data_IF_429725127541
#
_entry.id   IF_429725127541
#
_cell.length_a   1.000
_cell.length_b   1.000
_cell.length_c   1.000
_cell.angle_alpha   90.00
_cell.angle_beta   90.00
_cell.angle_gamma   90.00
#
_symmetry.space_group_name_H-M   'P 1'
#
loop_
_entity.id
_entity.type
_entity.pdbx_description
1 polymer ?
#
# COMPACT_ATOMS: atom_id res chain seq x y z
N UNK A 1 -3.96 79.36 -2.98
CA UNK A 1 -4.94 78.91 -3.74
C UNK A 1 -4.95 77.50 -4.69
N UNK A 2 -5.27 76.64 -3.51
CA UNK A 2 -5.71 75.22 -4.47
C UNK A 2 -4.92 74.52 -4.75
N UNK A 3 -4.51 73.63 -4.18
CA UNK A 3 -5.04 72.35 -3.77
C UNK A 3 -5.72 71.43 -5.04
N UNK A 4 -4.88 70.45 -5.85
CA UNK A 4 -5.53 69.38 -6.80
C UNK A 4 -4.81 68.88 -7.48
N UNK A 5 -3.28 68.06 -7.04
CA UNK A 5 -2.32 67.47 -7.84
C UNK A 5 -2.48 65.99 -7.24
N UNK A 6 -2.27 65.65 -5.64
CA UNK A 6 -1.94 64.38 -5.34
C UNK A 6 -3.14 63.79 -4.38
N UNK A 7 -4.14 63.62 -5.95
CA UNK A 7 -4.90 62.33 -5.54
C UNK A 7 -4.98 61.18 -6.29
N UNK A 8 -4.30 61.46 -7.55
CA UNK A 8 -4.49 60.43 -9.07
C UNK A 8 -2.97 59.42 -9.22
N UNK A 9 -2.26 59.53 -8.20
CA UNK A 9 -0.78 58.48 -8.04
C UNK A 9 -1.09 57.60 -7.25
N UNK A 10 -2.11 57.79 -6.35
CA UNK A 10 -1.61 56.48 -5.44
C UNK A 10 -2.73 55.52 -5.73
N UNK A 11 -4.05 55.64 -6.70
CA UNK A 11 -4.89 54.48 -7.17
C UNK A 11 -3.78 53.72 -8.23
N UNK A 12 -3.32 54.03 -8.89
CA UNK A 12 -2.37 53.19 -10.01
C UNK A 12 -1.40 52.20 -9.72
N UNK A 13 -0.46 52.34 -8.69
CA UNK A 13 0.37 51.54 -7.62
C UNK A 13 -0.30 50.73 -6.82
N UNK A 14 -1.59 50.55 -6.13
CA UNK A 14 -2.79 49.77 -5.85
C UNK A 14 -3.26 49.20 -6.59
N UNK A 15 -3.57 48.97 -8.30
CA UNK A 15 -4.04 48.37 -8.82
C UNK A 15 -2.79 48.07 -9.48
N UNK A 16 -1.71 47.75 -9.76
CA UNK A 16 -0.76 47.14 -10.27
C UNK A 16 -0.51 45.79 -9.01
N UNK A 17 -0.46 46.20 -7.70
CA UNK A 17 0.11 45.45 -6.46
C UNK A 17 -1.20 44.36 -6.55
N UNK A 18 -2.06 44.65 -6.61
CA UNK A 18 -3.67 43.92 -7.11
C UNK A 18 -3.59 42.72 -8.25
N UNK A 19 -3.03 43.49 -9.28
CA UNK A 19 -2.62 42.25 -10.68
C UNK A 19 -1.41 41.40 -10.22
N UNK A 20 -0.50 41.88 -9.30
CA UNK A 20 1.09 40.83 -9.04
C UNK A 20 0.48 39.68 -8.44
N UNK A 21 -0.11 40.50 -7.25
CA UNK A 21 -0.45 39.55 -6.04
C UNK A 21 -1.33 38.27 -6.87
N UNK A 22 -2.36 38.24 -7.65
CA UNK A 22 -2.82 37.76 -8.14
C UNK A 22 -2.80 36.71 -9.36
N UNK A 23 -1.86 37.08 -10.20
CA UNK A 23 -0.78 36.34 -11.07
C UNK A 23 0.29 35.54 -10.34
N UNK A 24 0.50 35.81 -9.18
CA UNK A 24 1.41 34.38 -8.66
C UNK A 24 0.91 33.54 -7.53
N UNK A 25 -0.04 34.01 -7.27
CA UNK A 25 -1.40 32.08 -6.84
C UNK A 25 -1.73 32.06 -7.51
N UNK A 26 -1.31 31.33 -8.66
CA UNK A 26 -1.71 30.77 -9.97
C UNK A 26 -0.67 29.53 -10.19
N UNK A 27 0.39 30.01 -10.54
CA UNK A 27 1.64 29.10 -10.62
C UNK A 27 2.09 28.39 -9.45
N UNK A 28 1.72 28.32 -8.79
CA UNK A 28 1.53 27.63 -7.74
C UNK A 28 1.01 26.03 -7.35
N UNK A 29 -0.29 26.10 -8.32
CA UNK A 29 -1.27 25.02 -8.48
C UNK A 29 -1.34 24.30 -9.89
N UNK A 30 0.40 24.99 -10.12
CA UNK A 30 0.85 23.31 -11.57
C UNK A 30 1.39 22.40 -10.72
N UNK A 31 0.49 21.41 -10.03
CA UNK A 31 0.38 20.11 -10.51
C UNK A 31 1.57 19.44 -10.40
N UNK A 32 2.56 19.59 -9.23
CA UNK A 32 2.71 17.84 -9.05
C UNK A 32 1.67 17.23 -9.15
N UNK A 33 1.22 16.67 -9.69
CA UNK A 33 0.57 15.27 -10.02
C UNK A 33 1.30 14.25 -9.60
N UNK A 34 0.95 14.16 -8.17
CA UNK A 34 1.70 12.88 -8.00
C UNK A 34 1.55 11.82 -8.78
N UNK A 35 2.96 11.24 -9.99
CA UNK A 35 2.29 9.97 -10.65
C UNK A 35 1.65 9.47 -10.67
N UNK A 36 0.31 8.82 -10.21
CA UNK A 36 -0.43 7.90 -10.41
C UNK A 36 0.34 6.42 -11.35
N UNK A 37 1.69 6.43 -11.11
CA UNK A 37 2.28 5.40 -11.44
C UNK A 37 2.68 4.79 -10.01
N UNK A 38 2.05 4.34 -9.02
CA UNK A 38 2.43 3.39 -7.67
C UNK A 38 3.00 2.51 -7.99
N UNK A 39 4.50 2.88 -7.43
CA UNK A 39 5.65 1.50 -7.65
C UNK A 39 4.82 0.27 -7.19
N UNK A 40 5.19 -0.88 -8.59
CA UNK A 40 4.18 -1.94 -8.78
C UNK A 40 5.00 -2.86 -7.79
N UNK A 41 3.92 -3.48 -6.92
CA UNK A 41 4.53 -3.87 -5.56
C UNK A 41 5.55 -4.90 -6.18
N UNK A 42 6.78 -4.84 -5.37
CA UNK A 42 8.01 -6.04 -5.37
C UNK A 42 7.31 -7.55 -4.94
N UNK A 43 7.44 -8.19 -5.54
CA UNK A 43 7.39 -9.75 -5.68
C UNK A 43 8.28 -10.34 -4.85
N UNK A 44 7.82 -11.31 -3.68
CA UNK A 44 8.76 -12.03 -2.84
C UNK A 44 8.22 -11.92 -1.47
N UNK A 45 9.11 -11.90 -0.40
CA UNK A 45 8.64 -12.47 1.13
C UNK A 45 9.38 -11.45 1.86
N UNK A 46 8.75 -10.67 2.81
CA UNK A 46 8.91 -9.52 4.04
C UNK A 46 8.59 -9.99 4.62
N UNK A 47 9.75 -10.25 5.95
CA UNK A 47 9.89 -10.49 7.58
C UNK A 47 10.49 -8.89 8.20
N UNK A 48 9.02 -8.96 9.15
CA UNK A 48 8.96 -7.73 9.94
C UNK A 48 9.25 -8.73 11.34
N UNK A 49 10.27 -8.53 11.88
CA UNK A 49 10.43 -8.87 13.64
C UNK A 49 9.32 -8.66 14.42
N UNK A 50 8.51 -9.11 15.22
CA UNK A 50 7.83 -8.17 16.18
C UNK A 50 8.82 -7.81 17.54
N UNK A 51 8.50 -6.95 18.13
CA UNK A 51 9.28 -6.65 19.32
C UNK A 51 8.51 -7.06 20.39
N UNK A 52 8.19 -8.66 20.63
CA UNK A 52 7.25 -9.13 21.05
C UNK A 52 8.04 -9.74 22.52
N UNK A 53 9.22 -9.97 22.20
CA UNK A 53 10.50 -10.73 22.54
C UNK A 53 10.38 -12.12 22.65
N UNK A 54 9.73 -13.03 21.76
CA UNK A 54 9.16 -13.91 21.84
C UNK A 54 9.66 -14.51 20.54
N UNK A 55 10.30 -13.90 19.34
CA UNK A 55 10.82 -14.47 18.32
C UNK A 55 9.61 -14.74 16.94
N UNK A 56 8.32 -13.89 17.03
CA UNK A 56 7.37 -13.86 16.66
C UNK A 56 7.96 -12.87 15.13
N UNK A 57 7.44 -13.05 14.14
CA UNK A 57 8.09 -12.77 12.94
C UNK A 57 6.52 -12.29 11.99
N UNK A 58 6.26 -11.44 11.38
CA UNK A 58 5.17 -11.45 10.34
C UNK A 58 5.64 -11.34 9.02
N UNK A 59 4.83 -12.55 8.31
CA UNK A 59 5.70 -12.30 6.92
C UNK A 59 4.27 -12.18 6.33
N UNK A 60 4.94 -11.55 4.79
CA UNK A 60 4.34 -10.54 4.15
C UNK A 60 4.67 -10.90 2.73
N UNK A 61 3.95 -11.93 2.27
CA UNK A 61 4.20 -12.62 0.49
C UNK A 61 3.52 -11.61 -0.29
N UNK A 62 4.16 -11.56 -1.17
CA UNK A 62 3.59 -10.94 -2.02
C UNK A 62 3.90 -11.70 -3.58
N UNK A 63 2.74 -12.16 -4.10
CA UNK A 63 2.95 -13.14 -5.39
C UNK A 63 2.13 -11.85 -6.47
N UNK A 64 2.26 -12.09 -7.96
CA UNK A 64 2.26 -11.44 -9.04
C UNK A 64 1.36 -12.54 -10.35
N UNK A 65 0.21 -12.52 -10.60
CA UNK A 65 -0.50 -12.98 -11.65
C UNK A 65 0.15 -13.43 -12.50
N UNK A 66 0.34 -14.59 -13.06
CA UNK A 66 0.78 -14.88 -14.72
C UNK A 66 0.56 -14.45 -15.67
N UNK A 67 1.63 -14.24 -16.25
CA UNK A 67 1.67 -13.07 -17.84
C UNK A 67 0.28 -13.19 -18.13
N UNK A 68 -0.25 -15.12 -18.53
CA UNK A 68 -1.37 -15.15 -19.39
C UNK A 68 -2.75 -14.50 -18.72
N UNK A 69 -2.22 -14.47 -17.72
CA UNK A 69 -3.66 -14.16 -17.02
C UNK A 69 -3.88 -12.38 -17.12
N UNK A 70 -2.74 -11.49 -17.38
CA UNK A 70 -2.49 -10.44 -17.38
C UNK A 70 -2.85 -9.97 -18.92
N UNK A 71 -2.44 -10.56 -19.81
CA UNK A 71 -2.67 -11.19 -20.71
C UNK A 71 -3.90 -10.98 -21.76
N UNK A 72 -4.93 -11.83 -20.66
CA UNK A 72 -6.32 -12.28 -21.28
C UNK A 72 -7.12 -10.91 -20.29
N UNK A 73 -6.41 -10.33 -19.51
CA UNK A 73 -7.31 -9.27 -18.89
C UNK A 73 -8.46 -9.61 -17.81
N UNK A 74 -8.26 -10.78 -17.78
CA UNK A 74 -9.05 -12.09 -16.53
C UNK A 74 -9.23 -11.67 -14.98
N UNK A 75 -9.95 -10.81 -14.65
CA UNK A 75 -9.74 -10.52 -12.93
C UNK A 75 -9.71 -12.04 -11.82
N UNK A 76 -10.79 -13.18 -12.21
CA UNK A 76 -10.74 -14.12 -11.68
C UNK A 76 -9.58 -15.32 -12.03
N UNK A 77 -8.13 -15.41 -13.10
CA UNK A 77 -7.51 -15.80 -13.29
C UNK A 77 -6.15 -15.26 -12.97
N UNK A 78 -6.71 -13.44 -12.91
CA UNK A 78 -5.43 -12.72 -12.18
C UNK A 78 -5.74 -12.81 -10.65
N UNK A 79 -6.49 -12.72 -9.73
CA UNK A 79 -6.72 -13.45 -8.42
C UNK A 79 -5.89 -14.68 -8.13
N UNK A 80 -6.52 -16.01 -8.76
CA UNK A 80 -6.13 -16.72 -8.78
C UNK A 80 -4.63 -17.42 -8.81
N UNK A 81 -4.20 -17.01 -9.58
CA UNK A 81 -2.65 -16.63 -9.79
C UNK A 81 -1.63 -16.24 -9.20
N UNK A 82 -2.21 -15.12 -8.69
CA UNK A 82 -1.62 -13.99 -8.11
C UNK A 82 -1.18 -15.04 -6.54
N UNK A 83 -2.58 -15.13 -6.06
CA UNK A 83 -2.59 -15.60 -4.78
C UNK A 83 -2.06 -17.31 -4.29
N UNK A 84 -2.08 -17.66 -5.63
CA UNK A 84 -1.52 -19.00 -5.86
C UNK A 84 0.17 -18.73 -5.48
N UNK A 85 0.74 -18.10 -6.12
CA UNK A 85 2.09 -17.45 -5.91
C UNK A 85 2.42 -16.93 -5.27
N UNK A 86 1.76 -16.06 -4.18
CA UNK A 86 1.83 -15.56 -2.80
C UNK A 86 1.33 -16.95 -1.95
N UNK A 87 1.50 -17.87 -1.98
CA UNK A 87 1.21 -19.26 -0.86
C UNK A 87 2.07 -19.93 -1.69
N UNK A 88 2.61 -19.98 -2.56
CA UNK A 88 4.35 -20.21 -3.16
C UNK A 88 5.36 -20.21 -2.43
N UNK A 89 5.21 -18.71 -2.59
CA UNK A 89 6.47 -18.06 -1.79
C UNK A 89 6.69 -18.51 -0.23
N UNK A 90 5.15 -18.75 0.45
CA UNK A 90 5.07 -18.50 1.87
C UNK A 90 5.46 -20.26 2.37
N UNK A 91 4.45 -21.23 1.32
CA UNK A 91 5.43 -22.84 1.53
C UNK A 91 6.79 -23.04 1.66
N UNK A 92 7.28 -22.06 0.55
CA UNK A 92 8.74 -22.64 0.20
C UNK A 92 9.91 -21.67 1.68
N UNK A 93 9.02 -20.75 1.93
CA UNK A 93 9.74 -19.92 2.99
C UNK A 93 9.84 -20.88 3.96
N UNK A 94 8.71 -21.31 4.46
CA UNK A 94 8.24 -22.19 5.66
C UNK A 94 8.57 -23.71 5.43
N UNK A 95 9.31 -24.59 4.41
CA UNK A 95 9.70 -25.35 4.24
C UNK A 95 9.00 -26.35 4.28
N UNK A 96 7.15 -26.06 3.93
CA UNK A 96 6.41 -26.85 4.06
C UNK A 96 5.38 -26.89 2.71
N UNK A 97 4.90 -28.08 2.08
CA UNK A 97 4.29 -28.39 0.75
C UNK A 97 2.74 -27.62 1.75
N UNK A 98 2.11 -27.08 2.73
CA UNK A 98 0.79 -26.84 3.26
C UNK A 98 1.30 -26.44 4.37
N UNK A 99 0.46 -25.00 4.29
CA UNK A 99 0.78 -23.89 4.80
C UNK A 99 -0.37 -24.72 6.25
N UNK A 100 -1.43 -25.16 5.79
CA UNK A 100 -2.14 -26.03 7.15
C UNK A 100 -1.43 -26.84 8.05
N UNK A 101 -0.29 -27.44 7.56
CA UNK A 101 1.00 -28.27 8.50
C UNK A 101 1.02 -27.44 9.68
N UNK A 102 1.03 -26.39 9.40
CA UNK A 102 1.46 -25.11 10.59
C UNK A 102 0.64 -24.24 11.17
N UNK A 103 -0.58 -25.38 11.67
CA UNK A 103 -2.09 -24.42 12.68
C UNK A 103 -1.39 -24.39 13.95
N UNK A 104 0.39 -24.56 14.62
CA UNK A 104 0.33 -24.47 15.61
C UNK A 104 1.81 -22.89 15.59
N UNK A 105 1.90 -23.31 14.56
CA UNK A 105 3.32 -21.88 14.22
C UNK A 105 3.27 -20.79 13.41
N UNK A 106 1.84 -20.81 12.89
CA UNK A 106 1.25 -19.80 11.33
C UNK A 106 0.40 -19.54 11.54
N UNK A 107 -0.23 -18.57 11.66
CA UNK A 107 -1.68 -17.88 11.67
C UNK A 107 -1.54 -16.92 10.62
N UNK A 108 -2.83 -16.83 9.61
CA UNK A 108 -3.19 -16.46 8.58
C UNK A 108 -3.92 -14.94 9.28
N UNK A 109 -3.17 -14.09 8.74
CA UNK A 109 -3.94 -12.86 9.16
C UNK A 109 -4.73 -11.52 7.97
N UNK A 110 -4.12 -12.28 7.10
CA UNK A 110 -4.76 -11.64 5.96
C UNK A 110 -4.88 -11.47 4.56
N UNK A 111 -5.64 -11.24 3.44
CA UNK A 111 -4.92 -11.24 1.98
C UNK A 111 -5.55 -10.10 1.60
N UNK A 112 -4.63 -9.49 0.78
CA UNK A 112 -5.19 -8.37 -0.28
C UNK A 112 -4.54 -8.02 -1.47
N UNK A 113 -6.00 -7.90 -2.30
CA UNK A 113 -5.76 -7.82 -3.65
C UNK A 113 -5.17 -6.15 -4.17
N UNK A 114 -4.64 -6.20 -5.24
CA UNK A 114 -3.15 -4.73 -5.49
C UNK A 114 -3.48 -4.87 -7.24
N UNK A 115 -3.64 -3.48 -7.31
CA UNK A 115 -3.38 -3.43 -9.71
C UNK A 115 -4.61 -4.51 -9.36
N UNK A 116 -6.02 -3.98 -9.48
CA UNK A 116 -6.69 -4.85 -9.99
C UNK A 116 -6.88 -6.90 -10.10
N UNK A 117 -6.22 -7.04 -9.15
CA UNK A 117 -6.11 -8.37 -9.00
C UNK A 117 -4.97 -8.73 -9.42
N UNK A 118 -3.90 -8.38 -10.47
CA UNK A 118 -2.42 -8.27 -10.89
C UNK A 118 -1.47 -8.79 -9.50
N UNK A 119 -1.45 -8.28 -8.57
CA UNK A 119 -1.00 -8.63 -7.03
C UNK A 119 -2.00 -9.14 -5.86
N UNK A 120 -1.28 -10.44 -5.22
CA UNK A 120 -2.25 -10.95 -4.15
C UNK A 120 -1.20 -11.01 -2.79
N UNK A 121 -1.36 -9.92 -1.99
CA UNK A 121 -0.43 -9.92 -0.83
C UNK A 121 -1.30 -10.75 0.35
N UNK A 122 -0.21 -11.87 1.11
CA UNK A 122 -0.82 -12.77 2.04
C UNK A 122 0.21 -12.17 3.46
N UNK A 123 -0.99 -11.93 3.89
CA UNK A 123 0.21 -11.49 5.61
C UNK A 123 -0.28 -13.09 6.88
N UNK A 124 0.98 -13.23 7.45
CA UNK A 124 0.77 -13.66 8.22
C UNK A 124 1.45 -13.53 9.21
N UNK A 125 1.31 -14.43 10.82
CA UNK A 125 2.60 -14.48 11.90
C UNK A 125 2.72 -15.90 11.42
N UNK A 126 4.19 -15.86 11.92
CA UNK A 126 5.41 -16.99 12.36
C UNK A 126 5.70 -16.80 13.84
N UNK A 127 5.93 -18.25 14.37
CA UNK A 127 6.76 -18.46 15.40
C UNK A 127 7.36 -20.02 15.23
N UNK A 128 8.33 -20.03 15.15
CA UNK A 128 9.17 -21.52 15.22
C UNK A 128 8.77 -22.68 16.62
N UNK A 129 8.80 -21.69 17.76
CA UNK A 129 8.27 -22.31 19.00
C UNK A 129 6.95 -23.14 18.78
N UNK A 130 6.12 -21.93 18.09
CA UNK A 130 4.57 -21.86 17.87
C UNK A 130 4.14 -20.08 18.43
N UNK A 131 3.35 -20.29 18.07
CA UNK A 131 2.70 -18.94 18.11
C UNK A 131 1.93 -18.71 19.50
N UNK A 132 2.10 -17.48 20.87
CA UNK A 132 1.20 -17.32 21.89
C UNK A 132 0.06 -16.96 21.55
N UNK A 133 -0.94 -17.57 22.58
CA UNK A 133 -2.14 -18.44 22.60
C UNK A 133 -2.44 -16.68 22.28
N UNK A 134 -2.58 -15.47 22.66
CA UNK A 134 -2.81 -14.09 22.17
C UNK A 134 -3.35 -14.16 20.74
N UNK A 135 -2.15 -14.24 20.26
CA UNK A 135 -2.31 -14.07 18.70
C UNK A 135 -3.83 -15.11 17.89
N UNK A 136 -3.39 -16.34 18.29
CA UNK A 136 -4.58 -17.26 18.21
C UNK A 136 -6.11 -16.73 18.38
N UNK A 137 -6.11 -16.36 19.60
CA UNK A 137 -7.58 -15.47 19.88
C UNK A 137 -7.93 -14.29 19.14
N UNK A 138 -7.05 -13.97 18.18
CA UNK A 138 -7.33 -12.76 17.19
C UNK A 138 -7.48 -13.15 15.74
N UNK A 139 -6.74 -14.27 15.78
CA UNK A 139 -7.12 -14.90 14.28
C UNK A 139 -8.86 -15.16 14.36
N UNK A 140 -8.88 -15.80 15.17
CA UNK A 140 -10.35 -16.37 15.12
C UNK A 140 -11.50 -15.33 14.90
N UNK A 141 -11.54 -14.08 14.99
CA UNK A 141 -12.40 -13.07 15.20
C UNK A 141 -11.86 -12.12 14.09
N UNK A 142 -10.74 -12.45 13.04
CA UNK A 142 -11.06 -12.21 11.99
C UNK A 142 -11.67 -13.11 10.22
N UNK A 143 -11.63 -13.99 10.91
CA UNK A 143 -11.96 -15.10 10.36
C UNK A 143 -13.64 -15.27 10.17
N UNK A 144 -14.75 -14.30 11.11
CA UNK A 144 -15.62 -14.66 11.18
C UNK A 144 -16.52 -13.29 10.74
N UNK A 145 -15.77 -12.15 10.52
CA UNK A 145 -16.26 -10.79 9.63
C UNK A 145 -16.05 -10.99 7.74
#
# INVERSE_FOLDING_TARGET
MKIRQSMNQSNRNSIIYRLVCSALMVVVLSTCRSTEGGLRPQTGIKEVALDDGRGTIQLIATGQASERAIELNSPSMKQSTSCQAAKDLLRKRLGTARIEDLRTKYIHTGVELLYANEYCRISGLYNEGGLPEQYRTRAIQLDRE
#
